data_IF_896787856072
#
_entry.id   IF_896787856072
#
_cell.length_a   1.000
_cell.length_b   1.000
_cell.length_c   1.000
_cell.angle_alpha   90.00
_cell.angle_beta   90.00
_cell.angle_gamma   90.00
#
_symmetry.space_group_name_H-M   'P 1'
#
loop_
_entity.id
_entity.type
_entity.pdbx_description
1 polymer ?
#
# COMPACT_ATOMS: atom_id res chain seq x y z
N UNK A 1 -48.12 -10.24 80.30
CA UNK A 1 -46.67 -9.57 79.51
C UNK A 1 -45.71 -9.75 79.79
N UNK A 2 -45.28 -10.30 78.18
CA UNK A 2 -44.12 -10.78 77.55
C UNK A 2 -42.81 -10.09 77.87
N UNK A 3 -42.16 -10.57 78.54
CA UNK A 3 -40.45 -10.06 78.52
C UNK A 3 -40.06 -10.92 77.27
N UNK A 4 -39.57 -9.57 76.37
CA UNK A 4 -39.06 -10.28 74.85
C UNK A 4 -37.66 -10.09 75.89
N UNK A 5 -36.62 -10.77 75.05
CA UNK A 5 -35.34 -10.57 75.81
C UNK A 5 -34.55 -9.08 75.65
N UNK A 6 -33.85 -9.37 76.37
CA UNK A 6 -32.59 -8.03 76.13
C UNK A 6 -32.02 -8.07 74.96
N UNK A 7 -31.95 -9.32 74.28
CA UNK A 7 -30.92 -9.22 73.19
C UNK A 7 -31.61 -9.19 72.26
N UNK A 8 -33.23 -9.65 71.49
CA UNK A 8 -33.71 -9.06 69.90
C UNK A 8 -34.10 -7.62 70.17
N UNK A 9 -34.14 -6.75 71.35
CA UNK A 9 -34.44 -5.22 71.37
C UNK A 9 -33.20 -4.92 70.94
N UNK A 10 -31.78 -4.99 71.67
CA UNK A 10 -30.76 -4.65 70.85
C UNK A 10 -30.04 -4.67 69.54
N UNK A 11 -30.44 -5.95 69.00
CA UNK A 11 -30.64 -6.30 67.24
C UNK A 11 -31.44 -5.25 66.35
N UNK A 12 -32.81 -5.04 67.03
CA UNK A 12 -33.46 -4.28 66.13
C UNK A 12 -33.22 -2.83 66.01
N UNK A 13 -32.07 -2.43 67.30
CA UNK A 13 -31.96 -1.01 67.05
C UNK A 13 -30.56 -0.89 66.03
N UNK A 14 -30.02 -1.99 66.14
CA UNK A 14 -29.05 -2.24 65.02
C UNK A 14 -29.48 -2.17 63.76
N UNK A 15 -30.10 -2.90 63.29
CA UNK A 15 -31.14 -2.74 62.10
C UNK A 15 -31.75 -1.89 62.00
N UNK A 16 -32.29 -0.71 62.54
CA UNK A 16 -32.98 0.10 62.33
C UNK A 16 -32.18 1.26 62.28
N UNK A 17 -31.08 1.47 62.46
CA UNK A 17 -30.19 2.56 62.47
C UNK A 17 -28.93 1.87 60.90
N UNK A 18 -29.19 0.90 60.98
CA UNK A 18 -28.35 0.41 59.39
C UNK A 18 -29.17 0.98 58.54
N UNK A 19 -31.05 1.35 58.69
CA UNK A 19 -31.64 1.27 57.40
C UNK A 19 -31.46 2.90 57.59
N UNK A 20 -31.77 3.10 58.24
CA UNK A 20 -32.01 4.79 58.46
C UNK A 20 -30.83 5.21 57.99
N UNK A 21 -29.09 4.91 58.52
CA UNK A 21 -27.96 5.51 57.62
C UNK A 21 -28.42 4.92 55.88
N UNK A 22 -28.79 4.31 55.47
CA UNK A 22 -28.64 4.13 54.23
C UNK A 22 -30.00 4.24 53.03
N UNK A 23 -31.16 4.93 54.02
CA UNK A 23 -31.90 6.03 53.78
C UNK A 23 -31.23 7.52 53.76
N UNK A 24 -30.66 8.00 54.86
CA UNK A 24 -29.49 9.34 54.20
C UNK A 24 -28.69 8.99 53.91
N UNK A 25 -27.62 7.99 53.61
CA UNK A 25 -26.79 8.15 52.54
C UNK A 25 -27.31 8.31 50.98
N UNK A 26 -28.64 7.62 50.72
CA UNK A 26 -29.30 7.25 48.98
C UNK A 26 -30.18 7.90 48.88
N UNK A 27 -31.27 8.19 50.02
CA UNK A 27 -32.88 8.65 49.30
C UNK A 27 -33.01 7.78 50.22
N UNK A 28 -34.59 8.03 50.69
CA UNK A 28 -35.45 7.08 51.33
C UNK A 28 -36.15 6.16 50.36
N UNK A 29 -36.17 6.31 49.30
CA UNK A 29 -37.03 5.62 48.06
C UNK A 29 -35.82 4.43 47.39
N UNK A 30 -34.92 4.78 47.51
CA UNK A 30 -33.73 4.44 46.64
C UNK A 30 -33.31 2.86 46.64
N UNK A 31 -33.65 2.25 48.17
CA UNK A 31 -33.66 0.91 47.98
C UNK A 31 -34.97 0.60 49.22
N UNK A 32 -35.38 -1.25 49.09
CA UNK A 32 -35.81 -1.92 49.67
C UNK A 32 -34.88 -2.95 50.76
N UNK A 33 -35.61 -2.27 52.14
CA UNK A 33 -34.43 -3.43 52.87
C UNK A 33 -35.16 -4.11 53.54
N UNK A 34 -36.38 -4.62 53.04
CA UNK A 34 -37.67 -5.55 53.92
C UNK A 34 -36.59 -7.87 54.29
N UNK A 35 -35.33 -7.25 53.34
CA UNK A 35 -35.48 -8.40 53.65
C UNK A 35 -34.09 -8.71 55.02
N UNK A 36 -33.77 -7.53 55.33
CA UNK A 36 -32.94 -7.08 56.10
C UNK A 36 -33.28 -7.26 57.77
N UNK A 37 -34.47 -7.28 58.08
CA UNK A 37 -34.93 -7.79 59.24
C UNK A 37 -34.50 -9.42 59.34
N UNK A 38 -34.61 -9.82 58.76
CA UNK A 38 -34.50 -11.54 58.41
C UNK A 38 -32.98 -11.97 58.69
N UNK A 39 -32.40 -11.15 57.78
CA UNK A 39 -30.94 -11.76 57.49
C UNK A 39 -29.60 -10.88 58.44
N UNK A 40 -30.05 -9.86 59.07
CA UNK A 40 -28.81 -8.81 59.50
C UNK A 40 -28.33 -9.39 61.46
N UNK A 41 -27.23 -9.99 60.96
CA UNK A 41 -26.34 -10.49 62.12
C UNK A 41 -25.55 -9.24 62.79
N UNK A 42 -24.60 -8.69 61.91
CA UNK A 42 -24.10 -7.66 62.11
C UNK A 42 -23.28 -6.96 61.04
N UNK A 43 -22.72 -5.74 61.68
CA UNK A 43 -22.56 -4.71 60.53
C UNK A 43 -21.05 -5.45 58.87
N UNK A 44 -20.47 -6.66 59.32
CA UNK A 44 -19.85 -6.93 58.50
C UNK A 44 -20.32 -8.29 57.99
N UNK A 45 -21.63 -9.39 58.39
CA UNK A 45 -22.07 -9.95 57.62
C UNK A 45 -23.07 -9.57 56.54
N UNK A 46 -23.15 -9.85 55.07
CA UNK A 46 -23.91 -9.48 53.74
C UNK A 46 -25.33 -9.67 53.92
N UNK A 47 -25.73 -8.79 53.49
CA UNK A 47 -27.40 -9.03 53.59
C UNK A 47 -28.18 -8.26 52.70
N UNK A 48 -29.26 -8.78 51.83
CA UNK A 48 -30.22 -8.55 50.53
C UNK A 48 -30.38 -7.11 50.83
N UNK A 49 -30.48 -6.27 49.73
CA UNK A 49 -31.35 -5.38 49.32
C UNK A 49 -31.71 -5.56 48.19
N UNK A 50 -32.88 -5.04 47.75
CA UNK A 50 -33.65 -4.45 46.61
C UNK A 50 -33.61 -3.11 46.18
N UNK A 51 -32.86 -2.50 44.88
CA UNK A 51 -32.64 -1.63 43.95
C UNK A 51 -34.11 -1.41 43.63
N UNK A 52 -35.14 -0.27 44.30
CA UNK A 52 -35.67 0.02 43.75
C UNK A 52 -36.10 0.99 42.19
N UNK A 53 -34.82 1.28 41.87
CA UNK A 53 -34.83 2.05 40.47
C UNK A 53 -34.66 1.36 39.30
N UNK A 54 -34.36 -0.16 39.46
CA UNK A 54 -34.13 -1.09 38.44
C UNK A 54 -35.02 -2.35 38.83
N UNK A 55 -35.10 -2.99 37.57
CA UNK A 55 -36.00 -4.48 37.78
C UNK A 55 -35.08 -5.44 37.81
N UNK A 56 -33.70 -5.44 38.89
CA UNK A 56 -32.87 -6.43 39.15
C UNK A 56 -32.64 -6.57 40.29
N UNK A 57 -32.67 -7.48 40.38
CA UNK A 57 -32.69 -8.85 41.59
C UNK A 57 -32.12 -8.39 42.44
N UNK A 58 -32.79 -8.28 44.39
CA UNK A 58 -31.93 -7.70 45.50
C UNK A 58 -30.41 -8.24 45.35
N UNK A 59 -29.34 -7.62 45.50
CA UNK A 59 -28.48 -8.00 45.96
C UNK A 59 -27.45 -8.03 47.20
N UNK A 60 -26.49 -8.64 47.24
CA UNK A 60 -25.87 -8.68 48.94
C UNK A 60 -24.61 -7.59 48.85
N UNK A 61 -24.95 -6.77 50.20
CA UNK A 61 -23.96 -5.75 50.56
C UNK A 61 -23.69 -5.96 51.86
N UNK A 62 -22.47 -5.39 52.27
CA UNK A 62 -22.13 -5.27 53.68
C UNK A 62 -22.34 -4.42 54.21
N UNK A 63 -23.12 -4.23 55.10
CA UNK A 63 -23.87 -2.86 55.64
C UNK A 63 -23.10 -1.40 56.41
N UNK A 64 -21.97 -2.13 56.78
CA UNK A 64 -20.50 -1.38 56.73
C UNK A 64 -19.88 -0.51 55.69
N UNK A 65 -20.06 -0.77 54.87
CA UNK A 65 -19.57 -0.59 53.11
C UNK A 65 -21.02 0.08 52.94
N UNK A 66 -21.87 -0.32 52.80
CA UNK A 66 -23.62 0.95 52.07
C UNK A 66 -23.92 1.58 52.78
N UNK A 67 -22.75 1.78 54.19
CA UNK A 67 -23.74 2.77 55.35
C UNK A 67 -22.08 4.30 55.42
N UNK A 68 -21.14 3.89 54.83
CA UNK A 68 -20.30 4.44 55.26
C UNK A 68 -19.89 6.02 54.35
N UNK A 69 -19.81 6.75 55.17
CA UNK A 69 -19.76 7.94 54.04
C UNK A 69 -18.05 8.79 53.34
N UNK A 70 -17.11 7.80 53.80
CA UNK A 70 -15.82 8.17 52.61
C UNK A 70 -16.19 7.46 51.37
N UNK A 71 -16.65 6.67 51.27
CA UNK A 71 -16.61 5.91 49.91
C UNK A 71 -18.14 6.41 49.03
N UNK A 72 -18.12 7.03 48.23
CA UNK A 72 -19.11 7.11 47.29
C UNK A 72 -19.92 5.98 46.28
N UNK A 73 -18.65 5.24 46.11
CA UNK A 73 -19.05 4.01 45.33
C UNK A 73 -19.17 2.98 45.83
N UNK A 74 -18.58 2.51 46.76
CA UNK A 74 -18.90 1.24 47.15
C UNK A 74 -20.63 1.20 48.07
N UNK A 75 -20.81 -0.22 47.67
CA UNK A 75 -22.38 -0.75 48.07
C UNK A 75 -23.43 0.23 47.41
N UNK A 76 -23.46 0.58 46.27
CA UNK A 76 -24.46 0.79 45.55
C UNK A 76 -25.32 0.00 44.91
N UNK A 77 -26.19 0.01 44.13
CA UNK A 77 -26.49 -1.15 43.19
C UNK A 77 -25.71 -0.93 42.12
N UNK A 78 -25.21 -2.19 41.62
CA UNK A 78 -24.38 -2.65 40.79
C UNK A 78 -24.71 -2.17 39.25
N UNK A 79 -25.68 -2.27 38.96
CA UNK A 79 -26.80 -2.00 37.72
C UNK A 79 -26.83 -0.16 37.55
N UNK A 80 -27.40 0.51 38.91
CA UNK A 80 -27.56 1.59 38.39
C UNK A 80 -26.44 2.34 38.74
N UNK A 81 -25.62 2.24 39.33
CA UNK A 81 -23.81 2.80 39.12
C UNK A 81 -23.22 2.80 37.91
N UNK A 82 -22.96 4.18 37.23
CA UNK A 82 -22.72 4.64 35.91
C UNK A 82 -21.01 5.17 36.96
N UNK A 83 -20.01 4.21 37.10
CA UNK A 83 -18.44 4.90 37.27
C UNK A 83 -18.45 6.36 36.45
N UNK A 84 -17.89 7.24 37.57
CA UNK A 84 -17.33 8.36 37.70
C UNK A 84 -16.02 7.84 37.03
N UNK A 85 -16.12 8.33 35.34
CA UNK A 85 -14.74 8.05 34.60
C UNK A 85 -13.49 9.08 35.19
N UNK A 86 -12.23 8.03 35.34
CA UNK A 86 -11.31 9.36 36.17
C UNK A 86 -11.06 10.25 35.40
N UNK A 87 -9.85 10.99 35.67
CA UNK A 87 -9.73 12.38 35.23
C UNK A 87 -8.81 11.80 34.08
N UNK A 88 -7.80 10.42 34.49
CA UNK A 88 -6.83 10.26 33.08
C UNK A 88 -8.07 9.21 32.32
N UNK A 89 -9.40 8.26 32.51
CA UNK A 89 -10.15 7.88 31.39
C UNK A 89 -10.50 9.26 30.65
N UNK A 90 -11.37 10.61 31.21
CA UNK A 90 -11.33 11.69 30.68
C UNK A 90 -10.50 12.03 29.29
N UNK A 91 -9.29 12.16 30.49
CA UNK A 91 -8.33 12.80 29.22
C UNK A 91 -8.18 11.73 28.60
N UNK A 92 -7.87 10.60 28.10
CA UNK A 92 -7.26 9.71 27.55
C UNK A 92 -8.94 9.40 26.01
N UNK A 93 -10.09 9.70 26.75
CA UNK A 93 -11.39 10.10 25.71
C UNK A 93 -11.11 10.78 24.77
N UNK A 94 -11.02 12.40 25.69
CA UNK A 94 -10.95 13.52 24.78
C UNK A 94 -9.26 13.23 23.70
N UNK A 95 -8.39 12.95 23.88
CA UNK A 95 -7.30 12.59 23.59
C UNK A 95 -7.70 11.82 21.99
N UNK A 96 -7.95 10.65 22.26
CA UNK A 96 -8.03 9.38 21.30
C UNK A 96 -9.57 10.22 20.61
N UNK A 97 -10.53 10.58 20.56
CA UNK A 97 -11.70 12.09 19.76
C UNK A 97 -10.70 12.39 18.67
N UNK A 98 -9.45 13.20 19.21
CA UNK A 98 -9.06 14.30 18.38
C UNK A 98 -8.38 14.01 17.45
N UNK A 99 -7.17 12.46 18.23
CA UNK A 99 -6.41 11.45 17.22
C UNK A 99 -7.49 10.65 16.20
N UNK A 100 -8.58 10.65 15.95
CA UNK A 100 -9.53 9.54 14.79
C UNK A 100 -10.00 10.70 14.05
N UNK A 101 -9.96 12.27 14.84
CA UNK A 101 -10.63 13.41 13.71
C UNK A 101 -8.98 13.23 13.03
N UNK A 102 -7.78 14.09 13.99
CA UNK A 102 -6.24 13.70 12.90
C UNK A 102 -5.89 12.88 11.47
N UNK A 103 -6.34 11.61 12.17
CA UNK A 103 -6.60 10.35 10.76
C UNK A 103 -7.56 10.57 9.84
N UNK A 104 -9.00 10.72 10.24
CA UNK A 104 -9.95 11.17 9.22
C UNK A 104 -9.18 12.09 8.14
N UNK A 105 -8.73 13.12 8.23
CA UNK A 105 -7.85 14.28 7.69
C UNK A 105 -6.70 13.88 6.81
N UNK A 106 -6.19 13.25 7.89
CA UNK A 106 -5.13 12.74 6.68
C UNK A 106 -5.29 11.55 6.11
N UNK A 107 -5.71 10.69 6.16
CA UNK A 107 -6.01 9.32 5.42
C UNK A 107 -7.17 10.14 4.11
N UNK A 108 -7.81 11.40 4.26
CA UNK A 108 -8.68 12.24 3.30
C UNK A 108 -7.44 12.28 2.34
N UNK A 109 -6.64 13.49 2.84
CA UNK A 109 -5.74 14.07 2.17
C UNK A 109 -4.58 13.38 1.33
N UNK A 110 -4.56 11.93 2.01
CA UNK A 110 -3.21 10.80 1.40
C UNK A 110 -4.41 10.08 0.30
N UNK A 111 -5.37 9.89 0.35
CA UNK A 111 -5.87 8.69 -0.50
C UNK A 111 -7.23 9.22 -0.82
N UNK A 112 -7.46 10.47 -1.03
CA UNK A 112 -7.89 11.49 -2.15
C UNK A 112 -9.50 10.73 -1.85
N UNK A 113 -10.40 10.71 -0.69
CA UNK A 113 -11.60 9.97 -0.16
C UNK A 113 -11.81 8.67 -0.99
N UNK A 114 -10.63 7.98 -1.30
CA UNK A 114 -10.82 6.67 -2.14
C UNK A 114 -11.40 5.56 -0.38
N UNK A 115 -11.40 6.22 0.50
CA UNK A 115 -11.74 4.84 1.76
C UNK A 115 -12.59 5.16 2.41
N UNK A 116 -13.15 4.77 3.14
CA UNK A 116 -14.53 4.94 4.07
C UNK A 116 -13.85 4.05 5.43
N UNK A 117 -14.30 4.73 6.48
CA UNK A 117 -13.77 3.58 7.90
C UNK A 117 -15.18 3.69 8.64
N UNK A 118 -15.86 2.73 8.54
CA UNK A 118 -17.34 2.27 9.07
C UNK A 118 -17.14 2.28 10.41
N UNK A 119 -16.12 1.69 11.27
CA UNK A 119 -16.24 1.33 12.64
C UNK A 119 -15.08 1.79 13.46
N UNK A 120 -14.65 3.29 12.39
CA UNK A 120 -12.85 3.78 12.86
C UNK A 120 -12.99 3.68 14.77
N UNK A 121 -14.74 4.59 15.19
CA UNK A 121 -14.33 5.11 16.31
C UNK A 121 -14.56 3.99 17.31
N UNK A 122 -14.70 2.74 16.94
CA UNK A 122 -14.80 1.55 17.71
C UNK A 122 -13.41 0.63 18.01
N UNK A 123 -12.99 0.63 16.34
CA UNK A 123 -11.85 -0.12 16.33
C UNK A 123 -10.15 0.88 16.48
N UNK A 124 -10.19 2.19 16.45
CA UNK A 124 -9.01 2.86 16.35
C UNK A 124 -8.47 2.97 18.26
N UNK A 125 -7.70 2.19 18.29
CA UNK A 125 -6.69 2.61 19.76
C UNK A 125 -5.53 3.27 19.24
N UNK A 126 -4.75 3.02 18.58
CA UNK A 126 -3.04 3.52 18.26
C UNK A 126 -3.03 3.00 16.62
N UNK A 127 -1.73 3.24 16.00
CA UNK A 127 -1.19 3.18 15.22
C UNK A 127 -0.92 1.70 14.76
N UNK A 128 -1.31 0.54 15.87
CA UNK A 128 -0.68 -0.58 15.19
C UNK A 128 -2.40 -1.02 15.49
N UNK A 129 -3.69 -0.64 15.57
CA UNK A 129 -4.99 -1.01 15.50
C UNK A 129 -5.13 -1.63 14.40
N UNK A 130 -6.16 -2.48 14.09
CA UNK A 130 -6.39 -2.86 12.81
C UNK A 130 -8.07 -2.62 12.83
N UNK A 131 -8.20 -1.60 11.47
CA UNK A 131 -9.22 -1.09 11.30
C UNK A 131 -9.76 -1.59 10.50
N UNK A 132 -11.23 -1.70 9.84
CA UNK A 132 -12.05 -1.88 9.12
C UNK A 132 -12.14 -0.69 7.53
N UNK A 133 -11.79 -0.80 6.86
CA UNK A 133 -11.91 -0.29 5.42
C UNK A 133 -12.71 -0.44 4.06
N UNK A 134 -13.21 0.21 3.89
CA UNK A 134 -14.28 -0.19 2.58
C UNK A 134 -13.61 0.66 1.43
N UNK A 135 -13.58 0.25 0.73
CA UNK A 135 -13.33 1.24 -0.58
C UNK A 135 -14.54 1.82 -1.13
N UNK A 136 -14.06 2.98 -1.57
CA UNK A 136 -15.46 3.66 -2.26
C UNK A 136 -14.84 3.64 -3.91
N UNK A 137 -13.77 3.28 -4.33
CA UNK A 137 -13.93 3.12 -6.12
C UNK A 137 -14.32 1.91 -6.46
N UNK A 138 -14.58 0.78 -5.58
CA UNK A 138 -15.70 -0.02 -6.08
C UNK A 138 -16.87 -1.41 -4.97
N UNK A 139 -17.19 -1.96 -5.87
CA UNK A 139 -17.67 -3.04 -4.72
C UNK A 139 -17.60 -3.76 -4.28
N UNK A 140 -16.14 -3.82 -3.76
CA UNK A 140 -15.90 -4.85 -2.69
C UNK A 140 -16.20 -4.79 -1.38
N UNK A 141 -15.90 -6.10 -0.78
CA UNK A 141 -16.83 -6.40 0.32
C UNK A 141 -15.61 -5.39 1.23
N UNK A 142 -16.02 -4.61 2.54
CA UNK A 142 -14.68 -4.05 3.44
C UNK A 142 -13.89 -4.95 3.90
N UNK A 143 -12.74 -4.44 4.48
CA UNK A 143 -11.36 -5.10 4.46
C UNK A 143 -10.79 -4.69 5.46
N UNK A 144 -10.27 -5.75 6.14
CA UNK A 144 -9.10 -5.08 7.46
C UNK A 144 -7.80 -4.97 7.26
N UNK A 145 -7.53 -3.61 7.74
CA UNK A 145 -5.91 -3.28 7.70
C UNK A 145 -5.28 -2.81 9.28
N UNK A 146 -4.50 -2.36 9.01
CA UNK A 146 -3.01 -1.99 10.23
C UNK A 146 -3.49 -0.53 9.79
N UNK A 147 -3.36 0.39 10.73
CA UNK A 147 -3.61 1.83 10.53
C UNK A 147 -2.01 2.25 9.97
N UNK A 148 -1.16 1.72 10.63
CA UNK A 148 0.27 2.08 10.26
C UNK A 148 0.07 1.40 8.42
N UNK A 149 -0.34 0.65 8.04
CA UNK A 149 0.21 0.30 6.52
C UNK A 149 -0.53 0.87 5.73
N UNK A 150 -1.97 1.81 6.01
CA UNK A 150 -1.97 2.72 5.68
C UNK A 150 -1.65 4.24 5.25
N UNK A 151 -0.09 3.92 5.67
CA UNK A 151 0.87 4.89 5.57
C UNK A 151 1.82 4.57 4.48
N UNK A 152 1.76 3.52 3.89
CA UNK A 152 2.91 2.93 2.98
C UNK A 152 2.36 3.56 1.47
N UNK A 153 2.98 3.70 0.65
CA UNK A 153 2.90 4.36 -0.79
C UNK A 153 2.25 2.90 -1.45
N UNK A 154 1.09 3.53 -1.43
CA UNK A 154 -0.12 2.45 -2.47
C UNK A 154 0.36 0.89 -2.73
N UNK A 155 0.85 0.23 -3.22
CA UNK A 155 1.66 -1.20 -3.49
C UNK A 155 0.59 -2.39 -2.38
N UNK A 156 0.62 -2.03 -1.33
CA UNK A 156 0.49 -2.65 -0.13
C UNK A 156 -0.70 -2.32 1.25
N UNK A 157 -1.31 -0.92 0.35
CA UNK A 157 -1.90 -0.43 1.44
C UNK A 157 -3.06 0.33 1.35
N UNK A 158 -3.74 -0.58 -0.51
CA UNK A 158 -5.13 -0.12 -1.20
C UNK A 158 -5.65 -1.16 -1.48
N UNK A 159 -6.70 -1.29 -2.14
CA UNK A 159 -7.57 -2.45 -2.03
C UNK A 159 -7.37 -3.10 -3.34
N UNK A 160 -7.28 -4.11 -2.97
CA UNK A 160 -6.67 -5.46 -4.09
C UNK A 160 -7.08 -5.73 -5.36
N UNK A 161 -8.35 -5.04 -5.82
CA UNK A 161 -9.19 -5.54 -6.74
C UNK A 161 -8.52 -3.94 -7.67
N UNK A 162 -9.22 -2.92 -7.04
CA UNK A 162 -8.65 -1.33 -7.80
C UNK A 162 -6.99 -1.92 -8.14
N UNK A 163 -6.28 -2.27 -6.93
CA UNK A 163 -4.70 -2.62 -7.87
C UNK A 163 -4.63 -3.65 -8.86
N UNK A 164 -5.30 -4.72 -8.74
CA UNK A 164 -5.53 -5.54 -9.85
C UNK A 164 -5.66 -5.15 -11.04
N UNK A 165 -6.60 -4.39 -11.18
CA UNK A 165 -7.42 -3.29 -12.30
C UNK A 165 -6.23 -2.44 -12.85
N UNK A 166 -5.51 -1.91 -11.69
CA UNK A 166 -4.77 -1.02 -12.61
C UNK A 166 -3.50 -1.62 -12.80
N UNK A 167 -3.25 -2.64 -12.25
CA UNK A 167 -1.93 -3.88 -13.32
C UNK A 167 -2.62 -4.08 -14.77
N UNK A 168 -3.94 -5.02 -14.57
CA UNK A 168 -4.44 -4.90 -15.87
C UNK A 168 -4.11 -4.09 -17.08
N UNK A 169 -4.51 -2.59 -16.52
CA UNK A 169 -4.63 -1.82 -17.71
C UNK A 169 -3.19 -1.13 -17.77
N UNK A 170 -2.08 -1.62 -17.21
CA UNK A 170 -0.81 -1.40 -17.19
C UNK A 170 0.21 -2.28 -18.20
N UNK A 171 -0.81 -4.06 -18.21
CA UNK A 171 -0.20 -4.80 -18.48
C UNK A 171 -0.99 -4.32 -20.73
N UNK A 172 -1.98 -4.28 -20.76
CA UNK A 172 -2.71 -3.78 -22.09
C UNK A 172 -2.05 -3.13 -22.94
N UNK A 173 -1.53 -1.76 -21.52
CA UNK A 173 -0.90 -0.68 -22.47
C UNK A 173 0.71 -1.18 -23.30
N UNK A 174 1.16 -1.92 -22.31
CA UNK A 174 2.54 -2.42 -22.24
C UNK A 174 2.44 -3.25 -23.69
N UNK A 175 0.86 -4.19 -23.97
CA UNK A 175 0.89 -4.92 -24.94
C UNK A 175 0.58 -4.17 -26.48
N UNK A 176 -0.59 -3.43 -26.12
CA UNK A 176 -0.68 -2.68 -27.14
C UNK A 176 0.88 -1.86 -27.91
N UNK A 177 1.69 -0.92 -27.14
CA UNK A 177 2.88 -0.67 -27.82
C UNK A 177 3.71 -1.57 -28.51
N UNK A 178 3.75 -3.26 -27.96
CA UNK A 178 4.64 -4.12 -28.70
C UNK A 178 3.83 -4.23 -29.89
N UNK A 179 2.92 -4.39 -29.90
CA UNK A 179 2.17 -5.06 -31.16
C UNK A 179 2.57 -3.84 -31.96
N UNK A 180 2.27 -2.70 -31.26
CA UNK A 180 2.57 -1.05 -32.46
C UNK A 180 3.94 -1.38 -33.50
N UNK A 181 4.85 -1.71 -31.84
CA UNK A 181 5.82 -1.83 -32.50
C UNK A 181 6.68 -2.89 -33.41
N UNK A 182 5.98 -4.53 -33.61
CA UNK A 182 5.72 -5.51 -34.24
C UNK A 182 5.34 -5.00 -35.65
N UNK A 183 4.18 -4.00 -35.52
CA UNK A 183 3.76 -3.80 -37.06
C UNK A 183 4.73 -3.42 -38.01
N UNK A 184 5.34 -2.65 -37.29
CA UNK A 184 6.47 -1.23 -37.53
C UNK A 184 7.55 -2.22 -38.62
N UNK A 185 7.77 -3.59 -37.86
CA UNK A 185 9.13 -4.37 -38.55
C UNK A 185 8.53 -5.36 -38.89
N UNK A 186 7.30 -6.06 -39.51
CA UNK A 186 6.80 -7.29 -39.73
C UNK A 186 6.68 -7.34 -41.01
N UNK A 187 7.64 -6.72 -42.54
CA UNK A 187 7.36 -7.18 -43.57
C UNK A 187 9.03 -7.36 -44.16
N UNK A 188 9.57 -7.27 -43.13
CA UNK A 188 11.13 -8.06 -43.57
C UNK A 188 11.20 -9.26 -44.06
N UNK A 189 10.89 -9.95 -44.99
CA UNK A 189 11.47 -11.63 -44.95
C UNK A 189 12.26 -12.31 -43.86
N UNK A 190 12.39 -13.62 -43.93
CA UNK A 190 13.61 -13.63 -43.17
C UNK A 190 14.93 -14.02 -43.88
N UNK A 191 14.36 -13.45 -45.21
CA UNK A 191 16.33 -13.62 -45.49
C UNK A 191 15.74 -12.53 -46.77
N UNK A 192 15.55 -11.52 -46.06
CA UNK A 192 16.19 -10.08 -46.84
C UNK A 192 17.45 -9.55 -46.42
N UNK A 193 17.92 -8.99 -47.49
CA UNK A 193 19.59 -8.40 -47.15
C UNK A 193 18.98 -6.98 -47.81
N UNK A 194 20.39 -6.15 -47.69
CA UNK A 194 20.42 -4.70 -48.54
C UNK A 194 21.94 -4.49 -48.48
N UNK A 195 22.25 -4.22 -49.74
CA UNK A 195 23.56 -3.72 -49.76
C UNK A 195 23.24 -1.97 -49.82
N UNK A 196 24.34 -0.73 -48.40
CA UNK A 196 24.25 -0.03 -48.68
C UNK A 196 25.14 0.80 -48.10
N UNK A 197 25.23 2.35 -48.52
CA UNK A 197 25.95 3.31 -48.36
C UNK A 197 25.92 4.21 -47.21
N UNK A 198 26.93 4.61 -46.08
CA UNK A 198 26.62 5.53 -45.40
C UNK A 198 27.35 6.76 -46.06
N UNK A 199 26.87 7.93 -46.30
CA UNK A 199 27.40 9.41 -46.52
C UNK A 199 27.50 9.99 -45.98
N UNK A 200 28.58 11.02 -45.18
CA UNK A 200 28.68 11.90 -43.96
C UNK A 200 29.07 13.27 -45.21
N UNK A 201 28.17 13.82 -44.47
CA UNK A 201 27.35 14.93 -45.31
C UNK A 201 28.38 16.51 -45.17
N UNK A 202 29.07 16.36 -44.23
CA UNK A 202 30.24 17.33 -43.99
C UNK A 202 31.24 17.31 -44.91
N UNK A 203 31.97 15.76 -45.74
CA UNK A 203 32.97 15.62 -46.16
C UNK A 203 32.73 14.76 -47.45
N UNK A 204 31.53 14.19 -48.19
CA UNK A 204 30.93 13.05 -49.11
C UNK A 204 31.21 11.97 -48.87
N UNK A 205 32.58 11.65 -47.68
CA UNK A 205 33.29 10.59 -47.93
C UNK A 205 31.82 9.77 -47.42
N UNK A 206 32.17 8.46 -47.81
CA UNK A 206 31.28 7.03 -47.20
C UNK A 206 32.07 5.99 -47.33
N UNK A 207 30.68 5.19 -46.87
CA UNK A 207 31.39 3.45 -46.64
C UNK A 207 30.45 3.02 -47.00
N UNK A 208 30.55 1.52 -47.94
CA UNK A 208 29.66 0.78 -48.71
C UNK A 208 29.64 -0.58 -47.19
N UNK A 209 28.36 -1.22 -46.96
CA UNK A 209 28.35 -2.46 -46.87
C UNK A 209 27.02 -3.35 -46.83
N UNK A 210 26.96 -4.44 -46.11
CA UNK A 210 25.63 -5.10 -46.25
C UNK A 210 24.75 -5.23 -44.78
N UNK A 211 23.89 -6.12 -44.72
CA UNK A 211 23.38 -6.20 -44.04
C UNK A 211 21.86 -7.04 -44.37
N UNK A 212 21.35 -7.82 -43.30
CA UNK A 212 20.58 -8.65 -43.11
C UNK A 212 18.99 -7.85 -42.49
N UNK A 213 18.77 -6.97 -42.43
CA UNK A 213 18.41 -5.90 -41.42
C UNK A 213 18.06 -4.39 -42.39
N UNK A 214 16.84 -3.88 -41.87
CA UNK A 214 16.80 -2.43 -42.72
C UNK A 214 18.00 -2.13 -42.75
N UNK A 215 18.56 -0.82 -44.18
CA UNK A 215 19.82 -0.13 -43.50
C UNK A 215 19.57 0.87 -42.41
N UNK A 216 18.60 1.38 -41.99
CA UNK A 216 18.21 2.25 -40.90
C UNK A 216 18.52 1.72 -39.53
N UNK A 217 18.29 0.33 -39.46
CA UNK A 217 18.51 -0.28 -38.13
C UNK A 217 20.09 -0.49 -38.27
N UNK A 218 20.85 -0.77 -39.02
CA UNK A 218 22.10 -1.42 -39.50
C UNK A 218 22.63 0.20 -38.71
N UNK A 219 22.36 1.58 -39.71
CA UNK A 219 23.16 2.61 -39.14
C UNK A 219 22.75 3.16 -37.92
N UNK A 220 21.82 2.68 -37.03
CA UNK A 220 21.54 2.70 -35.64
C UNK A 220 22.32 2.06 -34.91
N UNK A 221 22.53 0.71 -35.29
CA UNK A 221 23.44 -0.17 -34.93
C UNK A 221 24.75 0.84 -34.54
N UNK A 222 25.20 0.88 -35.74
CA UNK A 222 26.73 2.02 -36.12
C UNK A 222 26.93 2.69 -34.70
N UNK A 223 25.54 4.12 -34.76
CA UNK A 223 25.71 5.11 -34.46
C UNK A 223 25.65 4.70 -32.84
N UNK A 224 25.00 3.48 -31.84
CA UNK A 224 24.73 2.80 -30.75
C UNK A 224 26.46 2.64 -30.09
N UNK A 225 27.01 1.70 -31.67
CA UNK A 225 28.33 1.07 -31.22
C UNK A 225 29.52 2.38 -30.83
N UNK A 226 29.73 3.57 -32.05
CA UNK A 226 30.13 4.71 -31.51
C UNK A 226 29.73 5.30 -30.40
N UNK A 227 28.74 5.56 -29.51
CA UNK A 227 28.09 5.79 -27.96
C UNK A 227 28.78 4.84 -27.46
N UNK A 228 29.25 3.75 -27.29
CA UNK A 228 29.27 2.83 -26.46
C UNK A 228 31.21 2.85 -26.62
N UNK A 229 32.07 3.01 -27.79
CA UNK A 229 33.33 3.25 -27.81
C UNK A 229 33.70 4.83 -26.96
N UNK A 230 32.74 5.57 -27.28
CA UNK A 230 33.16 6.98 -26.61
C UNK A 230 32.73 6.73 -24.67
N UNK A 231 32.14 6.21 -24.62
CA UNK A 231 31.91 5.81 -23.34
C UNK A 231 32.96 4.68 -22.42
N UNK A 232 34.13 4.14 -23.46
CA UNK A 232 35.32 3.74 -22.90
C UNK A 232 35.61 2.10 -23.24
N UNK A 233 34.23 1.54 -23.54
CA UNK A 233 34.51 0.32 -24.01
C UNK A 233 34.84 -0.12 -24.91
N UNK A 234 35.82 -1.07 -24.56
CA UNK A 234 36.22 -2.14 -26.18
C UNK A 234 35.69 -2.19 -27.03
N UNK A 235 35.44 -1.35 -28.30
CA UNK A 235 35.18 -1.93 -29.07
C UNK A 235 36.48 -1.91 -31.11
N UNK A 236 35.83 -2.61 -31.70
CA UNK A 236 37.01 -2.95 -32.75
C UNK A 236 36.68 -1.32 -33.16
N UNK A 237 37.72 -0.34 -32.99
CA UNK A 237 37.74 0.79 -34.05
C UNK A 237 38.01 0.84 -35.81
N UNK A 238 36.69 1.69 -36.24
CA UNK A 238 36.67 1.79 -37.62
C UNK A 238 36.55 2.82 -38.12
N UNK A 239 37.10 3.35 -39.18
CA UNK A 239 37.33 4.44 -39.82
C UNK A 239 35.85 5.36 -39.93
N UNK A 240 34.66 4.63 -40.23
CA UNK A 240 33.21 4.74 -39.84
C UNK A 240 32.85 5.25 -38.16
N UNK A 241 32.92 4.49 -37.70
CA UNK A 241 32.84 4.66 -36.04
C UNK A 241 33.69 6.22 -35.78
N UNK A 242 35.13 6.36 -35.80
CA UNK A 242 35.76 7.59 -35.59
C UNK A 242 35.09 8.34 -36.44
N UNK A 243 34.85 8.48 -37.78
CA UNK A 243 34.09 9.81 -38.41
C UNK A 243 32.90 10.49 -37.99
N UNK A 244 32.12 9.24 -37.33
CA UNK A 244 30.93 9.32 -36.47
C UNK A 244 31.23 10.24 -34.99
N UNK A 245 32.20 9.67 -34.79
CA UNK A 245 32.25 10.10 -33.27
C UNK A 245 33.17 11.50 -33.25
N UNK A 246 33.64 12.02 -34.31
CA UNK A 246 34.52 13.14 -34.34
C UNK A 246 33.77 14.41 -35.34
N UNK A 247 32.24 13.60 -36.35
CA UNK A 247 31.81 14.83 -36.79
C UNK A 247 30.51 14.71 -36.45
N UNK A 248 29.65 14.03 -35.83
CA UNK A 248 28.77 14.17 -35.37
C UNK A 248 27.31 13.01 -35.99
N UNK A 249 27.10 11.89 -35.18
CA UNK A 249 26.32 10.59 -35.87
C UNK A 249 24.79 11.89 -36.71
N UNK A 250 23.89 12.74 -36.59
CA UNK A 250 23.62 13.24 -37.33
C UNK A 250 23.95 13.72 -38.54
N UNK A 251 25.43 14.01 -39.01
CA UNK A 251 25.93 14.15 -40.35
C UNK A 251 25.96 12.92 -41.18
N UNK A 252 25.21 11.66 -40.46
CA UNK A 252 25.52 10.57 -41.92
C UNK A 252 24.24 10.23 -41.94
N UNK A 253 24.01 9.78 -43.64
CA UNK A 253 22.94 9.23 -44.09
C UNK A 253 23.03 8.04 -44.37
N UNK A 254 21.98 7.32 -44.55
CA UNK A 254 22.01 5.97 -44.99
C UNK A 254 21.19 6.22 -46.66
N UNK A 255 21.81 5.77 -47.54
CA UNK A 255 20.84 5.22 -48.65
C UNK A 255 20.83 3.31 -48.84
N UNK A 256 20.00 3.15 -49.74
CA UNK A 256 20.01 1.25 -50.20
C UNK A 256 20.42 1.47 -51.43
N UNK A 257 21.27 0.93 -51.73
CA UNK A 257 22.10 0.78 -53.34
C UNK A 257 21.36 -0.47 -53.70
N UNK A 258 20.75 -1.70 -53.25
CA UNK A 258 19.99 -2.91 -53.52
C UNK A 258 19.18 -3.40 -52.70
N UNK A 259 18.41 -4.08 -53.00
CA UNK A 259 17.70 -4.77 -51.95
C UNK A 259 17.51 -5.99 -52.20
N UNK A 260 17.41 -7.73 -51.65
CA UNK A 260 16.77 -8.95 -51.56
C UNK A 260 16.61 -9.32 -50.99
N UNK A 261 15.57 -10.31 -51.58
CA UNK A 261 15.30 -11.21 -50.40
C UNK A 261 15.54 -12.93 -51.47
N UNK A 262 15.09 -13.53 -50.51
CA UNK A 262 15.96 -15.09 -50.13
C UNK A 262 17.21 -14.94 -50.58
N UNK A 263 18.07 -14.13 -49.87
CA UNK A 263 19.45 -14.01 -49.64
C UNK A 263 20.52 -14.68 -48.51
N UNK A 264 21.68 -14.82 -48.82
CA UNK A 264 22.07 -15.66 -47.72
C UNK A 264 23.68 -14.77 -47.42
N UNK A 265 24.00 -14.60 -46.15
CA UNK A 265 24.70 -13.23 -45.78
C UNK A 265 26.02 -13.83 -46.79
N UNK A 266 26.57 -14.79 -47.02
CA UNK A 266 27.58 -15.10 -47.85
C UNK A 266 27.57 -14.83 -49.37
N UNK A 267 26.60 -14.30 -49.98
CA UNK A 267 26.12 -13.43 -51.31
C UNK A 267 26.15 -12.08 -50.88
N UNK A 268 25.38 -11.60 -49.73
CA UNK A 268 25.90 -10.47 -50.12
C UNK A 268 27.54 -9.94 -49.51
N UNK A 269 28.02 -10.54 -48.81
CA UNK A 269 29.67 -10.38 -48.56
C UNK A 269 30.10 -10.16 -50.37
N UNK A 270 29.68 -11.03 -51.09
CA UNK A 270 30.55 -11.06 -52.63
C UNK A 270 30.21 -9.58 -53.09
N UNK A 271 28.86 -9.88 -53.14
CA UNK A 271 28.45 -8.10 -53.73
C UNK A 271 29.12 -7.07 -53.13
N UNK A 272 29.19 -7.31 -51.62
CA UNK A 272 29.35 -5.70 -51.04
C UNK A 272 31.36 -5.57 -51.73
N UNK A 273 31.67 -6.79 -51.60
CA UNK A 273 33.15 -6.48 -52.39
C UNK A 273 32.99 -5.77 -54.14
N UNK A 274 32.43 -6.43 -54.51
CA UNK A 274 32.27 -6.25 -55.89
C UNK A 274 31.73 -4.35 -55.88
N UNK A 275 30.81 -3.81 -55.11
CA UNK A 275 30.60 -3.16 -54.88
C UNK A 275 31.67 -1.92 -54.50
N UNK A 276 32.38 -2.41 -53.21
CA UNK A 276 33.58 -1.55 -52.71
C UNK A 276 34.91 -1.50 -53.58
N UNK A 277 35.13 -2.35 -54.42
CA UNK A 277 35.97 -2.54 -55.61
C UNK A 277 35.59 -1.29 -56.84
N UNK A 278 34.20 -1.40 -56.92
CA UNK A 278 33.87 -0.12 -58.08
C UNK A 278 33.90 0.91 -57.48
N UNK A 279 33.33 1.44 -56.32
CA UNK A 279 33.23 2.64 -55.57
C UNK A 279 34.10 3.17 -54.69
N UNK A 280 35.36 2.69 -54.57
CA UNK A 280 36.25 2.87 -53.81
C UNK A 280 36.39 3.76 -52.57
N UNK A 281 35.04 3.18 -51.82
CA UNK A 281 34.79 4.00 -50.25
C UNK A 281 35.80 4.37 -49.15
N UNK A 282 35.59 5.20 -48.92
CA UNK A 282 36.54 5.94 -47.86
C UNK A 282 36.88 5.41 -46.93
N UNK A 283 35.46 4.61 -45.84
CA UNK A 283 35.66 4.40 -44.37
C UNK A 283 35.68 2.87 -44.64
N UNK A 284 35.55 2.18 -45.89
CA UNK A 284 36.04 0.58 -45.63
C UNK A 284 37.47 0.34 -45.31
N UNK A 285 37.96 -0.55 -44.42
CA UNK A 285 39.29 -1.22 -43.71
C UNK A 285 39.84 -2.29 -44.73
N UNK A 286 38.90 -2.75 -45.19
CA UNK A 286 39.24 -3.98 -46.00
C UNK A 286 38.32 -4.20 -47.18
N UNK A 287 39.17 -4.69 -48.45
CA UNK A 287 38.11 -4.85 -49.52
C UNK A 287 36.62 -5.52 -49.46
N UNK A 288 36.27 -6.11 -48.76
CA UNK A 288 34.78 -6.58 -48.09
C UNK A 288 34.73 -8.19 -48.30
N UNK A 289 33.64 -8.88 -48.47
CA UNK A 289 34.02 -10.31 -48.33
C UNK A 289 34.42 -11.03 -46.65
N UNK A 290 34.88 -10.46 -45.66
CA UNK A 290 35.20 -11.26 -44.72
C UNK A 290 33.51 -11.01 -43.61
N UNK A 291 33.10 -12.52 -43.65
CA UNK A 291 32.26 -12.72 -42.86
C UNK A 291 33.02 -12.59 -41.33
N UNK A 292 32.20 -11.10 -40.75
CA UNK A 292 32.68 -11.39 -39.41
C UNK A 292 32.55 -12.55 -38.52
N UNK A 293 33.29 -13.09 -38.37
CA UNK A 293 33.00 -14.48 -37.57
C UNK A 293 31.75 -14.11 -36.40
N UNK A 294 30.74 -14.63 -36.48
CA UNK A 294 29.66 -14.55 -35.52
C UNK A 294 30.05 -15.78 -34.99
N UNK A 295 30.68 -15.90 -33.83
CA UNK A 295 30.94 -16.71 -33.05
C UNK A 295 30.03 -17.06 -32.43
N UNK A 296 29.05 -17.69 -32.49
CA UNK A 296 27.62 -18.13 -31.68
C UNK A 296 27.94 -18.22 -30.72
N UNK A 297 27.62 -17.47 -29.68
CA UNK A 297 27.50 -17.55 -28.20
C UNK A 297 25.69 -17.60 -28.00
#
# INVERSE_FOLDING_TARGET
>A
MKFESRDKRTLQKRIDNFIYLGKKKHGSNRYDYSAVHNEYKNNRTPVHIKCNMCDNPPFKVYPFVHTNKSDNQKGTCPHCYVPKQTVQETRWNKNIKHRIKEFKVRMFNRHKGRYAYPYLEIEYKNENSIITVKCNQCNTKPFKRLVRALKAEDRYAGCEVCNKNKMVKIIKRKNKIRQLRNRRTQNIPRDYGCIYKITNTKNNKFYIGYTTMTSQKRLKAHADETRRMQKGHKGKSSYLHNSMAFHGIEHFKVKVLEEFTNVTPIFLGTLEKEYIEREKPHYNLSPGGELGAHKNK
#
